data_IF_488171132822
#
_entry.id   IF_488171132822
#
_cell.length_a   1.000
_cell.length_b   1.000
_cell.length_c   1.000
_cell.angle_alpha   90.00
_cell.angle_beta   90.00
_cell.angle_gamma   90.00
#
_symmetry.space_group_name_H-M   'P 1'
#
loop_
_entity.id
_entity.type
_entity.pdbx_description
1 polymer ?
#
# COMPACT_ATOMS: atom_id res chain seq x y z
N UNK A 1 4.64 3.71 0.54
CA UNK A 1 4.63 2.72 -0.09
C UNK A 1 5.47 2.01 -0.14
N UNK A 2 6.27 2.42 -1.00
CA UNK A 2 7.88 1.75 -1.59
C UNK A 2 8.66 1.79 -0.37
N UNK A 3 9.11 2.50 0.05
CA UNK A 3 9.28 2.84 1.50
C UNK A 3 9.17 1.56 2.30
N UNK A 4 8.08 1.47 2.61
CA UNK A 4 7.14 0.35 3.50
C UNK A 4 7.72 -1.09 3.30
N UNK A 5 7.06 -1.50 1.93
CA UNK A 5 7.01 -2.21 1.27
C UNK A 5 8.68 -2.62 1.06
N UNK A 6 9.31 -2.16 0.35
CA UNK A 6 10.85 -3.09 -0.26
C UNK A 6 11.77 -2.42 0.10
N UNK A 7 12.05 -1.15 1.09
CA UNK A 7 13.15 -0.44 1.09
C UNK A 7 13.35 0.49 0.25
N UNK A 8 12.70 0.86 -0.97
CA UNK A 8 13.17 0.51 -2.41
C UNK A 8 13.93 0.09 -3.01
N UNK A 9 13.63 -1.02 -3.14
CA UNK A 9 13.98 -2.12 -3.37
C UNK A 9 14.97 -3.24 -3.21
N UNK A 10 15.87 -2.50 -1.71
CA UNK A 10 17.10 -3.03 -1.36
C UNK A 10 16.87 -4.41 -0.42
N UNK A 11 15.35 -4.96 0.06
CA UNK A 11 15.05 -6.34 0.61
C UNK A 11 14.69 -7.29 -0.41
N UNK A 12 14.58 -6.79 -1.58
CA UNK A 12 14.33 -7.97 -2.93
C UNK A 12 15.50 -8.94 -3.81
N UNK A 13 15.20 -9.85 -3.94
CA UNK A 13 15.80 -11.13 -4.40
C UNK A 13 15.48 -10.84 -5.85
N UNK A 14 15.75 -10.31 -7.00
CA UNK A 14 15.19 -10.79 -8.47
C UNK A 14 13.56 -9.59 -8.74
N UNK A 15 14.33 -8.52 -7.85
CA UNK A 15 12.30 -7.90 -7.38
C UNK A 15 11.12 -8.84 -6.78
N UNK A 16 11.40 -9.74 -5.82
CA UNK A 16 10.39 -10.98 -5.08
C UNK A 16 10.96 -10.72 -3.74
N UNK A 17 9.68 -9.94 -2.94
CA UNK A 17 10.04 -10.39 -1.78
C UNK A 17 8.23 -11.04 -1.16
N UNK A 18 8.45 -11.05 0.36
CA UNK A 18 6.95 -11.68 0.81
C UNK A 18 7.36 -13.38 0.90
N UNK A 19 8.15 -14.01 0.59
CA UNK A 19 8.57 -15.42 0.48
C UNK A 19 7.83 -15.40 -0.88
N UNK A 20 8.16 -14.88 -1.79
CA UNK A 20 8.00 -14.79 -3.27
C UNK A 20 6.57 -14.79 -4.00
N UNK A 21 5.60 -14.16 -3.06
CA UNK A 21 4.53 -13.29 -3.39
C UNK A 21 4.40 -12.43 -3.91
N UNK A 22 5.31 -11.23 -3.31
CA UNK A 22 5.51 -9.93 -3.34
C UNK A 22 6.12 -9.65 -4.09
N UNK A 23 5.64 -8.62 -5.69
CA UNK A 23 6.43 -8.66 -6.81
C UNK A 23 6.91 -6.98 -6.74
N UNK A 24 8.27 -6.60 -7.26
CA UNK A 24 8.09 -5.04 -7.40
C UNK A 24 8.34 -4.21 -6.28
N UNK A 25 8.59 -3.23 -6.69
CA UNK A 25 9.52 -2.06 -5.82
C UNK A 25 7.86 -1.87 -4.81
N UNK A 26 6.66 -1.89 -5.31
CA UNK A 26 5.47 -1.77 -4.25
C UNK A 26 4.93 -3.47 -4.09
N UNK A 27 5.52 -4.13 -4.16
CA UNK A 27 4.94 -5.81 -3.71
C UNK A 27 3.69 -6.19 -4.16
N UNK A 28 3.12 -6.31 -5.35
CA UNK A 28 1.80 -6.50 -5.86
C UNK A 28 1.89 -8.18 -5.36
N UNK A 29 0.99 -8.57 -5.09
CA UNK A 29 0.84 -10.12 -4.59
C UNK A 29 0.22 -10.45 -6.08
N UNK A 30 1.30 -11.33 -6.01
CA UNK A 30 1.01 -12.83 -7.25
C UNK A 30 -0.43 -13.23 -7.17
N UNK A 31 -0.78 -13.67 -5.52
CA UNK A 31 -1.89 -14.26 -5.31
C UNK A 31 -3.49 -13.46 -5.75
N UNK A 32 -3.26 -12.59 -5.66
CA UNK A 32 -4.49 -11.70 -6.04
C UNK A 32 -4.30 -10.81 -7.12
N UNK A 33 -3.00 -10.41 -8.07
CA UNK A 33 -2.84 -10.19 -9.80
C UNK A 33 -2.27 -10.60 -9.80
N UNK A 34 -1.83 -10.51 -11.46
CA UNK A 34 -1.02 -11.08 -12.05
C UNK A 34 0.48 -9.44 -12.28
N UNK A 35 1.41 -9.82 -11.68
CA UNK A 35 2.13 -8.36 -12.12
C UNK A 35 3.03 -8.35 -12.87
N UNK A 36 3.08 -6.99 -13.34
CA UNK A 36 3.31 -6.53 -14.63
C UNK A 36 4.42 -5.39 -14.78
N UNK A 37 4.85 -5.87 -15.91
CA UNK A 37 6.46 -4.89 -16.17
C UNK A 37 7.96 -5.81 -15.66
N UNK A 38 8.62 -4.79 -15.47
CA UNK A 38 9.86 -5.28 -14.63
C UNK A 38 9.95 -4.82 -13.32
N UNK A 39 10.36 -5.42 -11.83
CA UNK A 39 9.98 -5.18 -10.97
C UNK A 39 10.41 -3.50 -10.05
N UNK A 40 11.26 -2.64 -11.27
CA UNK A 40 11.51 -1.75 -10.63
C UNK A 40 10.86 -0.85 -12.05
N UNK A 41 10.49 -1.06 -12.89
CA UNK A 41 9.75 0.02 -13.78
C UNK A 41 8.70 0.52 -13.70
N UNK A 42 8.23 1.85 -14.76
CA UNK A 42 7.14 2.59 -14.20
C UNK A 42 5.57 1.58 -14.72
N UNK A 43 5.69 0.59 -15.42
CA UNK A 43 4.74 -0.48 -15.42
C UNK A 43 4.12 -1.24 -13.87
N UNK A 44 5.10 -1.14 -13.75
CA UNK A 44 4.97 -1.76 -11.80
C UNK A 44 4.32 -0.79 -11.22
N UNK A 45 4.94 0.43 -11.03
CA UNK A 45 4.58 1.56 -10.11
C UNK A 45 3.53 2.19 -10.50
N UNK A 46 2.75 1.83 -11.43
CA UNK A 46 1.57 2.17 -12.55
C UNK A 46 0.62 1.31 -11.98
N UNK A 47 1.21 0.04 -11.81
CA UNK A 47 0.12 -1.14 -11.64
C UNK A 47 0.03 -0.70 -10.04
N UNK A 48 1.10 -0.64 -9.12
CA UNK A 48 0.39 -0.76 -7.74
C UNK A 48 0.06 0.87 -7.01
N UNK A 49 -0.07 1.38 -7.84
CA UNK A 49 -0.82 2.19 -7.99
C UNK A 49 -2.25 2.41 -7.99
N UNK A 50 -2.59 1.69 -9.11
CA UNK A 50 -4.13 1.41 -9.50
C UNK A 50 -4.43 0.81 -8.38
N UNK A 51 -3.76 -0.31 -7.75
CA UNK A 51 -4.35 -1.32 -6.83
C UNK A 51 -4.73 -0.19 -5.47
N UNK A 52 -3.67 0.94 -5.06
CA UNK A 52 -4.21 1.55 -4.14
C UNK A 52 -5.41 2.70 -4.30
N UNK A 53 -5.04 2.54 -5.56
CA UNK A 53 -6.36 3.58 -6.32
C UNK A 53 -8.06 3.14 -5.88
N UNK A 54 -8.33 1.88 -6.51
CA UNK A 54 -8.94 0.80 -5.80
C UNK A 54 -9.34 0.79 -4.85
N UNK A 55 -8.21 0.25 -3.67
CA UNK A 55 -8.35 0.25 -2.22
C UNK A 55 -9.01 1.29 -1.93
N UNK A 56 -8.63 2.78 -1.77
CA UNK A 56 -8.95 4.32 -1.71
C UNK A 56 -10.33 4.14 -1.76
N UNK A 57 -11.03 4.03 -3.19
CA UNK A 57 -11.90 3.64 -3.83
C UNK A 57 -12.83 2.70 -3.13
N UNK A 58 -12.89 1.60 -2.75
CA UNK A 58 -13.64 0.80 -1.85
C UNK A 58 -13.46 1.15 -0.24
N UNK A 59 -12.93 1.90 0.11
CA UNK A 59 -13.20 2.60 1.90
C UNK A 59 -14.07 3.79 1.56
N UNK A 60 -13.77 4.16 0.17
CA UNK A 60 -14.60 5.82 -0.06
C UNK A 60 -15.91 5.50 -0.30
N UNK A 61 -16.65 4.06 -0.33
CA UNK A 61 -17.83 3.88 -0.76
C UNK A 61 -18.13 2.68 0.12
N UNK A 62 -17.26 2.39 1.20
CA UNK A 62 -17.44 1.48 2.47
C UNK A 62 -17.57 2.39 3.95
N UNK A 63 -16.85 3.73 3.93
CA UNK A 63 -17.25 4.77 5.16
C UNK A 63 -17.19 5.88 4.05
N UNK A 64 -19.07 6.53 3.26
CA UNK A 64 -18.73 7.28 2.82
C UNK A 64 -18.70 8.42 3.41
N UNK A 65 -19.42 8.61 4.85
CA UNK A 65 -18.95 10.06 5.77
C UNK A 65 -17.91 10.10 6.49
N UNK A 66 -16.83 9.23 6.01
CA UNK A 66 -15.29 9.46 6.41
C UNK A 66 -14.71 11.08 5.99
N UNK A 67 -14.27 11.96 6.56
CA UNK A 67 -13.09 12.67 5.67
C UNK A 67 -12.48 12.39 4.95
N UNK A 68 -12.08 13.25 4.18
CA UNK A 68 -11.14 11.91 2.84
C UNK A 68 -9.97 11.91 3.47
N UNK A 69 -9.42 12.65 3.81
CA UNK A 69 -8.43 12.22 4.56
C UNK A 69 -7.77 11.18 5.69
N UNK A 70 -9.12 10.37 6.15
CA UNK A 70 -9.62 9.03 6.40
C UNK A 70 -9.79 8.28 5.75
N UNK A 71 -10.59 7.97 4.84
CA UNK A 71 -10.83 7.50 3.52
C UNK A 71 -9.72 7.54 2.98
N UNK A 72 -8.57 8.12 2.90
CA UNK A 72 -7.14 7.89 2.46
C UNK A 72 -6.05 6.87 2.81
N UNK A 73 -6.26 7.34 4.14
CA UNK A 73 -5.32 6.88 5.59
C UNK A 73 -6.20 5.13 5.33
N UNK A 74 -7.43 5.02 5.58
CA UNK A 74 -7.75 3.65 5.27
C UNK A 74 -7.56 2.74 3.98
N UNK A 75 -7.50 3.41 2.58
CA UNK A 75 -7.22 3.31 1.30
C UNK A 75 -5.60 2.44 1.55
N UNK A 76 -5.04 3.44 2.10
CA UNK A 76 -3.53 3.00 2.28
C UNK A 76 -3.44 1.82 3.33
N UNK A 77 -4.32 1.30 4.45
CA UNK A 77 -4.51 0.63 5.13
C UNK A 77 -5.06 -0.95 4.43
N UNK A 78 -5.78 -0.56 3.70
CA UNK A 78 -6.55 -1.23 2.68
C UNK A 78 -5.88 -2.14 1.66
N UNK A 79 -4.83 -1.49 1.26
CA UNK A 79 -3.84 -1.72 0.72
C UNK A 79 -2.71 -2.87 0.62
N UNK A 80 -2.32 -3.21 1.61
CA UNK A 80 -1.83 -4.44 2.50
C UNK A 80 -2.86 -5.58 2.95
N UNK A 81 -4.00 -5.46 3.47
CA UNK A 81 -4.97 -6.21 4.35
C UNK A 81 -6.15 -6.80 3.43
N UNK A 82 -6.49 -5.80 2.24
CA UNK A 82 -7.83 -5.92 2.21
C UNK A 82 -9.11 -4.43 2.56
N UNK A 83 -9.68 -4.18 2.22
CA UNK A 83 -10.60 -2.85 2.39
C UNK A 83 -11.69 -3.89 3.53
N UNK A 84 -12.26 -4.97 3.71
CA UNK A 84 -12.89 -6.11 4.74
C UNK A 84 -11.95 -5.61 5.93
N UNK A 85 -10.96 -5.31 6.26
CA UNK A 85 -9.97 -5.41 8.15
C UNK A 85 -10.21 -3.98 8.38
N UNK A 86 -10.16 -2.80 7.28
CA UNK A 86 -10.99 -1.75 7.84
C UNK A 86 -12.07 -1.35 8.33
N UNK A 87 -12.22 -1.44 9.90
CA UNK A 87 -13.50 -1.32 10.61
C UNK A 87 -14.20 0.12 11.14
N UNK A 88 -12.95 0.47 11.83
CA UNK A 88 -13.10 1.57 12.41
C UNK A 88 -12.17 2.65 12.06
N UNK A 89 -11.91 4.28 12.41
CA UNK A 89 -10.77 5.24 12.01
C UNK A 89 -9.36 4.24 12.88
N UNK A 90 -9.86 4.25 13.89
CA UNK A 90 -8.88 4.22 15.50
C UNK A 90 -8.33 3.32 15.36
N UNK A 91 -8.80 2.03 14.80
CA UNK A 91 -8.23 0.96 15.17
C UNK A 91 -7.77 0.14 13.13
N UNK A 92 -8.12 1.02 12.88
CA UNK A 92 -7.49 0.51 11.48
C UNK A 92 -6.65 -0.22 10.99
N UNK A 93 -5.18 -0.03 11.68
CA UNK A 93 -3.93 -0.73 11.41
C UNK A 93 -3.82 -2.12 11.75
N UNK A 94 -4.98 -1.92 12.67
CA UNK A 94 -4.94 -3.92 13.36
C UNK A 94 -4.96 -4.86 12.82
N UNK A 95 -3.67 -5.30 12.58
CA UNK A 95 -4.07 -6.65 11.92
C UNK A 95 -3.42 -7.11 10.75
N UNK A 96 -2.86 -5.06 10.31
CA UNK A 96 -1.61 -5.28 9.36
C UNK A 96 0.29 -6.00 9.92
N UNK A 97 0.80 -5.63 9.34
CA UNK A 97 2.01 -6.46 10.07
C UNK A 97 2.87 -4.98 10.75
N UNK A 98 2.67 -5.46 11.99
CA UNK A 98 3.14 -4.03 13.22
C UNK A 98 1.98 -3.38 13.54
N UNK A 99 0.98 -4.21 13.19
CA UNK A 99 -0.27 -3.07 13.80
C UNK A 99 -0.10 -1.52 13.53
N UNK A 100 0.00 -1.14 12.26
CA UNK A 100 0.76 0.54 12.03
C UNK A 100 1.41 0.90 10.51
N UNK A 101 0.45 -0.35 9.48
CA UNK A 101 0.96 0.15 8.18
C UNK A 101 0.63 1.52 7.54
N UNK A 102 -1.11 2.02 7.48
CA UNK A 102 -1.11 3.01 7.12
C UNK A 102 -0.70 4.36 8.01
N UNK A 103 -0.58 4.21 8.96
CA UNK A 103 0.70 4.93 10.15
C UNK A 103 1.89 5.69 9.47
N UNK A 104 2.35 4.69 9.60
CA UNK A 104 3.82 4.33 9.17
C UNK A 104 4.07 5.14 7.47
N UNK A 105 3.63 4.41 7.05
CA UNK A 105 3.17 4.77 5.15
C UNK A 105 3.11 6.30 5.54
N UNK A 106 1.90 6.80 5.98
CA UNK A 106 1.99 8.10 6.15
C UNK A 106 2.95 9.08 6.72
N UNK A 107 3.93 8.74 7.65
CA UNK A 107 4.87 9.35 8.43
C UNK A 107 5.78 9.37 7.24
N UNK A 108 6.08 8.37 6.65
CA UNK A 108 6.67 8.22 5.54
C UNK A 108 6.89 9.31 4.10
N UNK A 109 5.91 8.88 3.90
CA UNK A 109 5.04 10.10 3.01
C UNK A 109 5.14 11.76 3.38
N UNK A 110 4.76 12.08 4.28
CA UNK A 110 5.23 13.67 5.24
C UNK A 110 6.53 13.88 5.06
N UNK A 111 7.75 12.95 5.11
CA UNK A 111 8.82 12.89 4.95
C UNK A 111 9.50 13.33 3.37
N UNK A 112 8.97 12.04 2.82
CA UNK A 112 9.04 12.93 1.66
C UNK A 112 8.52 13.87 0.78
N UNK A 113 7.26 14.37 1.16
CA UNK A 113 6.79 15.57 0.80
C UNK A 113 7.79 16.89 1.47
N UNK A 114 8.56 16.92 2.15
CA UNK A 114 9.27 17.98 2.39
C UNK A 114 10.48 17.58 1.54
N UNK A 115 11.00 16.46 0.90
CA UNK A 115 12.36 16.12 -0.02
C UNK A 115 12.10 16.06 -1.38
N UNK A 116 10.74 16.90 -2.00
CA UNK A 116 10.64 16.71 -3.23
C UNK A 116 9.72 15.93 -4.03
N UNK A 117 8.91 15.61 -3.22
CA UNK A 117 8.11 14.37 -3.49
C UNK A 117 6.88 14.93 -3.28
#
# INVERSE_FOLDING_TARGET
IISRESRAGAVLVNGWGDHGNGFGLMQVDKRHHTPRGAWNSEEHVTQGTEILIQSIQAIQNKFPSWPKEHQFKGGIAAYNFGPGNVRTYERMDIGTPGDDYSSDVAARSQWFKRHGY
#
